data_IF_002898765103
#
_entry.id   IF_002898765103
#
_cell.length_a   1.000
_cell.length_b   1.000
_cell.length_c   1.000
_cell.angle_alpha   90.00
_cell.angle_beta   90.00
_cell.angle_gamma   90.00
#
_symmetry.space_group_name_H-M   'P 1'
#
loop_
_entity.id
_entity.type
_entity.pdbx_description
1 polymer ?
#
# COMPACT_ATOMS: atom_id res chain seq x y z
N UNK A 1 5.76 8.56 11.58
CA UNK A 1 4.90 7.47 11.60
C UNK A 1 4.69 6.87 12.96
N UNK A 2 5.64 7.56 13.79
CA UNK A 2 5.17 7.16 15.95
C UNK A 2 4.06 7.68 15.93
N UNK A 3 3.54 9.36 15.23
CA UNK A 3 2.03 9.92 15.42
C UNK A 3 1.71 9.80 14.71
N UNK A 4 0.02 9.88 15.03
CA UNK A 4 -0.85 10.04 13.92
C UNK A 4 -1.21 11.40 13.40
N UNK A 5 -0.31 12.60 13.57
CA UNK A 5 -0.69 14.06 13.19
C UNK A 5 0.59 14.27 12.69
N UNK A 6 1.08 14.65 11.19
CA UNK A 6 2.04 15.67 11.28
C UNK A 6 1.81 17.08 10.62
N UNK A 7 2.59 17.51 10.76
CA UNK A 7 2.73 18.53 9.53
C UNK A 7 2.96 18.46 8.32
N UNK A 8 1.68 19.05 7.49
CA UNK A 8 1.37 18.78 6.09
C UNK A 8 2.40 19.38 4.94
N UNK A 9 3.09 21.04 5.74
CA UNK A 9 3.81 21.89 4.54
C UNK A 9 5.05 22.39 5.75
N UNK A 10 5.84 21.79 5.73
CA UNK A 10 7.07 21.94 6.22
C UNK A 10 7.76 22.88 5.24
N UNK A 11 7.53 23.71 5.00
CA UNK A 11 8.56 24.82 3.94
C UNK A 11 9.12 25.81 4.92
N UNK A 12 10.87 26.33 4.19
CA UNK A 12 11.81 27.11 4.82
C UNK A 12 10.84 28.10 5.85
N UNK A 13 10.02 28.67 5.47
CA UNK A 13 9.24 29.81 6.04
C UNK A 13 8.27 29.33 7.01
N UNK A 14 8.21 28.22 7.57
CA UNK A 14 7.22 27.35 8.84
C UNK A 14 8.21 27.32 9.52
N UNK A 15 9.68 26.59 9.47
CA UNK A 15 10.46 26.58 10.22
C UNK A 15 11.48 27.38 10.87
N UNK A 16 11.81 27.31 12.11
CA UNK A 16 13.06 27.89 12.26
C UNK A 16 13.89 27.38 13.59
N UNK A 17 14.98 27.45 13.66
CA UNK A 17 15.89 26.74 14.79
C UNK A 17 16.37 27.80 16.25
N UNK A 18 16.20 27.52 17.39
CA UNK A 18 16.66 28.39 18.01
C UNK A 18 18.21 28.68 18.16
N UNK A 19 18.71 29.57 18.78
CA UNK A 19 20.24 29.22 19.29
C UNK A 19 20.48 28.23 19.93
N UNK A 20 19.69 27.61 20.86
CA UNK A 20 19.48 26.24 21.62
C UNK A 20 19.85 25.04 20.78
N UNK A 21 19.01 25.33 19.90
CA UNK A 21 18.93 23.94 18.31
C UNK A 21 17.83 23.53 18.69
N UNK A 22 16.61 24.29 19.16
CA UNK A 22 15.14 23.82 19.17
C UNK A 22 14.44 24.30 18.37
N UNK A 23 13.73 23.15 17.41
CA UNK A 23 13.19 23.39 16.14
C UNK A 23 11.93 24.05 17.21
N UNK A 24 11.05 25.16 15.91
CA UNK A 24 10.28 26.01 15.81
C UNK A 24 9.05 25.55 14.57
N UNK A 25 7.75 25.60 14.66
CA UNK A 25 7.45 25.22 14.05
C UNK A 25 5.92 26.66 13.59
N UNK A 26 6.07 27.15 12.46
CA UNK A 26 5.14 27.74 12.52
C UNK A 26 3.99 27.60 11.52
N UNK A 27 2.59 28.31 12.16
CA UNK A 27 1.62 28.08 10.81
C UNK A 27 0.90 26.68 10.77
N UNK A 28 0.23 25.61 11.54
CA UNK A 28 -0.67 24.66 11.80
C UNK A 28 -1.73 24.57 10.32
N UNK A 29 -2.03 25.61 9.84
CA UNK A 29 -2.91 25.38 8.58
C UNK A 29 -3.20 24.14 7.86
N UNK A 30 -2.01 23.72 7.61
CA UNK A 30 -1.59 22.12 6.69
C UNK A 30 -1.61 21.18 7.51
N UNK A 31 -2.42 20.50 8.57
CA UNK A 31 -2.21 18.92 9.34
C UNK A 31 -2.81 17.73 8.24
N UNK A 32 -2.05 17.10 7.95
CA UNK A 32 -2.28 15.53 7.92
C UNK A 32 -2.34 14.45 8.93
N UNK A 33 -3.13 13.24 8.59
CA UNK A 33 -3.52 12.49 9.98
C UNK A 33 -3.43 11.13 9.23
N UNK A 34 -2.64 10.66 10.05
CA UNK A 34 -2.36 8.99 9.55
C UNK A 34 -2.98 7.81 10.33
N UNK A 35 -4.12 7.20 10.29
CA UNK A 35 -4.83 6.15 11.49
C UNK A 35 -3.44 4.99 11.26
N UNK A 36 -3.47 3.99 12.56
CA UNK A 36 -2.87 3.19 12.91
C UNK A 36 -3.07 1.84 11.10
N UNK A 37 -4.23 1.86 10.46
CA UNK A 37 -4.48 1.21 9.75
C UNK A 37 -3.44 1.36 8.33
N UNK A 38 -3.39 2.87 7.83
CA UNK A 38 -3.21 3.52 6.85
C UNK A 38 -1.36 3.53 7.61
N UNK A 39 -0.99 3.31 8.47
CA UNK A 39 0.62 3.64 9.08
C UNK A 39 0.83 1.53 8.63
N UNK A 40 0.51 1.28 9.01
CA UNK A 40 0.25 -0.69 8.88
C UNK A 40 0.32 -0.49 7.38
N UNK A 41 -0.18 -0.38 6.70
CA UNK A 41 -0.51 -0.84 5.42
C UNK A 41 0.46 -0.05 4.00
N UNK A 42 1.29 1.19 4.17
CA UNK A 42 2.20 1.77 4.23
C UNK A 42 3.38 1.18 4.53
N UNK A 43 3.71 0.91 5.82
CA UNK A 43 4.76 -0.50 6.12
C UNK A 43 5.28 -1.34 5.28
N UNK A 44 3.71 -1.90 5.10
CA UNK A 44 3.40 -3.11 4.44
C UNK A 44 3.97 -3.31 2.72
N UNK A 45 2.98 -1.64 1.94
CA UNK A 45 3.99 -1.18 0.86
C UNK A 45 5.42 -1.36 0.64
N UNK A 46 5.87 -0.88 1.78
CA UNK A 46 7.72 -0.49 2.03
C UNK A 46 8.40 -1.89 1.69
N UNK A 47 7.90 -2.73 2.86
CA UNK A 47 8.61 -3.77 2.80
C UNK A 47 8.14 -4.75 1.32
N UNK A 48 7.05 -4.41 0.88
CA UNK A 48 6.50 -5.42 -0.25
C UNK A 48 7.73 -4.83 -1.77
N UNK A 49 7.78 -3.50 -1.92
CA UNK A 49 8.79 -3.39 -2.53
C UNK A 49 9.89 -3.41 -2.23
N UNK A 50 10.76 -3.72 -1.05
CA UNK A 50 11.83 -4.20 -0.70
C UNK A 50 12.19 -5.62 -0.54
N UNK A 51 11.26 -6.57 -0.70
CA UNK A 51 11.30 -7.51 -1.29
C UNK A 51 11.14 -7.97 -2.60
N UNK A 52 10.83 -7.00 -3.49
CA UNK A 52 10.25 -6.99 -4.67
C UNK A 52 9.40 -8.17 -5.36
N UNK A 53 8.59 -7.60 -4.35
CA UNK A 53 7.18 -8.63 -4.42
C UNK A 53 5.63 -8.36 -5.32
N UNK A 54 5.71 -8.10 -6.51
CA UNK A 54 4.76 -7.33 -7.08
C UNK A 54 3.41 -7.73 -6.64
N UNK A 55 2.78 -8.63 -6.45
CA UNK A 55 1.64 -9.54 -6.04
C UNK A 55 1.55 -8.87 -5.01
N UNK A 56 2.40 -8.38 -3.48
CA UNK A 56 2.08 -8.10 -2.35
C UNK A 56 2.09 -6.58 -2.35
N UNK A 57 2.79 -5.67 -3.51
CA UNK A 57 2.50 -4.21 -3.73
C UNK A 57 1.38 -3.55 -3.83
N UNK A 58 0.61 -4.20 -4.74
CA UNK A 58 -0.57 -4.43 -5.47
C UNK A 58 -2.01 -4.28 -4.41
N UNK A 59 -1.77 -5.92 -3.50
CA UNK A 59 -2.20 -5.75 -2.00
C UNK A 59 -2.36 -4.79 -0.97
N UNK A 60 -1.37 -4.42 -1.15
CA UNK A 60 -0.79 -3.27 -0.14
C UNK A 60 -1.57 -1.36 -0.48
N UNK A 61 -1.36 -1.72 -1.69
CA UNK A 61 -1.95 -0.37 -2.72
C UNK A 61 -3.56 -0.21 -2.50
N UNK A 62 -4.08 -1.60 -2.61
CA UNK A 62 -5.48 -2.13 -2.67
C UNK A 62 -6.27 -1.39 -1.33
N UNK A 63 -5.47 -1.84 -0.23
CA UNK A 63 -5.94 -1.61 1.09
C UNK A 63 -5.35 -0.30 1.26
N UNK A 64 -4.65 0.95 0.71
CA UNK A 64 -4.27 2.03 0.96
C UNK A 64 -5.53 2.41 0.04
N UNK A 65 -6.34 2.13 -0.74
CA UNK A 65 -7.09 2.63 -1.88
C UNK A 65 -6.76 3.75 -2.55
N UNK A 66 -5.47 3.24 -3.79
CA UNK A 66 -4.35 3.55 -4.30
C UNK A 66 -4.53 3.52 -5.37
N UNK A 67 -5.85 2.40 -5.47
CA UNK A 67 -6.04 1.88 -7.30
C UNK A 67 -7.60 2.47 -7.14
N UNK A 68 -7.81 2.43 -8.74
CA UNK A 68 -9.59 2.33 -8.53
C UNK A 68 -10.32 0.98 -8.68
N UNK A 69 -11.57 1.29 -8.52
CA UNK A 69 -12.56 -0.18 -8.83
C UNK A 69 -12.44 -0.49 -10.31
N UNK A 70 -12.31 -2.07 -9.94
CA UNK A 70 -12.46 -2.47 -11.47
C UNK A 70 -10.94 -2.79 -11.84
N UNK A 71 -10.12 -1.95 -11.43
CA UNK A 71 -8.56 -2.16 -11.99
C UNK A 71 -8.69 -4.01 -12.38
N UNK A 72 -7.41 -4.00 -13.46
CA UNK A 72 -6.77 -5.30 -14.03
C UNK A 72 -5.92 -5.34 -13.07
N UNK A 73 -5.91 -6.54 -11.90
CA UNK A 73 -4.75 -6.85 -10.84
C UNK A 73 -3.49 -7.19 -12.03
N UNK A 74 -3.46 -8.22 -12.85
CA UNK A 74 -2.42 -8.43 -13.46
C UNK A 74 -1.33 -7.80 -14.06
N UNK A 75 -2.30 -7.14 -14.84
CA UNK A 75 -1.42 -5.52 -15.73
C UNK A 75 -0.86 -4.45 -14.73
N UNK A 76 -1.66 -4.62 -13.42
CA UNK A 76 -0.71 -3.67 -12.49
C UNK A 76 0.52 -4.50 -11.66
N UNK A 77 0.34 -5.59 -11.66
CA UNK A 77 1.53 -6.77 -11.02
C UNK A 77 2.68 -6.14 -11.81
N UNK A 78 2.26 -6.54 -13.48
CA UNK A 78 3.12 -6.49 -14.46
C UNK A 78 3.80 -5.35 -14.35
N UNK A 79 2.91 -4.06 -14.37
CA UNK A 79 3.75 -2.66 -14.47
C UNK A 79 4.65 -2.60 -13.38
N UNK A 80 3.85 -2.99 -11.98
CA UNK A 80 5.01 -2.67 -10.51
C UNK A 80 6.67 -3.70 -10.87
N UNK A 81 6.42 -5.35 -11.73
CA UNK A 81 7.62 -5.78 -11.76
C UNK A 81 8.60 -5.39 -12.45
N UNK A 82 8.13 -4.55 -14.10
CA UNK A 82 9.02 -3.89 -14.54
C UNK A 82 9.63 -2.31 -14.36
N UNK A 83 8.74 -1.94 -13.21
CA UNK A 83 9.48 -0.84 -12.73
C UNK A 83 10.09 -1.09 -11.84
N UNK A 84 10.30 -2.13 -10.86
CA UNK A 84 11.23 -2.90 -9.66
C UNK A 84 12.65 -3.26 -10.76
N UNK A 85 12.34 -3.91 -11.78
CA UNK A 85 13.41 -4.45 -12.55
C UNK A 85 14.16 -3.03 -12.93
N UNK A 86 13.63 -1.96 -13.74
CA UNK A 86 14.16 -0.75 -14.71
C UNK A 86 15.07 -0.18 -12.81
N UNK A 87 14.55 -0.11 -11.52
CA UNK A 87 14.96 0.25 -10.65
C UNK A 87 16.31 -0.05 -10.01
N UNK A 88 16.60 -1.21 -10.65
CA UNK A 88 17.91 -2.28 -10.75
C UNK A 88 19.08 -2.31 -11.49
N UNK A 89 18.41 -1.29 -12.59
CA UNK A 89 19.35 -1.29 -13.49
C UNK A 89 19.43 -2.88 -14.46
N UNK A 90 17.76 -3.27 -14.45
CA UNK A 90 17.56 -4.53 -15.49
C UNK A 90 16.50 -3.44 -16.55
N UNK A 91 17.34 -3.04 -17.33
CA UNK A 91 16.03 -2.81 -18.64
C UNK A 91 15.54 -3.41 -19.27
N UNK A 92 13.91 -3.16 -18.81
CA UNK A 92 12.98 -4.08 -19.25
C UNK A 92 13.35 -3.80 -21.08
N UNK A 93 12.54 -4.86 -21.60
CA UNK A 93 12.45 -5.05 -23.39
C UNK A 93 11.57 -4.07 -23.71
N UNK A 94 11.42 -3.49 -24.43
CA UNK A 94 11.22 -2.12 -25.24
C UNK A 94 9.65 -2.90 -25.91
N UNK A 95 9.19 -4.42 -26.59
CA UNK A 95 8.47 -4.93 -27.16
C UNK A 95 7.54 -5.08 -25.39
N UNK A 96 8.08 -5.61 -24.23
CA UNK A 96 7.03 -6.00 -23.22
C UNK A 96 6.95 -5.45 -22.46
N UNK A 97 7.20 -3.62 -22.32
CA UNK A 97 6.61 -2.44 -22.24
C UNK A 97 5.54 -2.28 -22.87
N UNK A 98 5.52 -1.83 -24.35
CA UNK A 98 4.56 -1.89 -25.30
C UNK A 98 3.61 -2.57 -25.37
N UNK A 99 3.91 -4.08 -25.02
CA UNK A 99 2.83 -5.28 -25.27
C UNK A 99 2.11 -4.87 -23.58
N UNK A 100 2.93 -4.60 -22.86
CA UNK A 100 1.83 -4.02 -21.37
C UNK A 100 0.85 -2.99 -21.87
N UNK A 101 1.26 -1.76 -21.95
CA UNK A 101 0.66 -0.89 -22.34
C UNK A 101 -0.48 -0.83 -23.33
N UNK A 102 -0.44 -1.88 -24.57
CA UNK A 102 -1.34 -1.86 -25.36
C UNK A 102 -2.86 -2.80 -25.00
N UNK A 103 -2.15 -3.85 -24.27
CA UNK A 103 -3.00 -4.36 -22.92
C UNK A 103 -3.74 -3.90 -22.46
N UNK A 104 -3.06 -2.61 -21.23
CA UNK A 104 -3.37 -1.83 -20.80
C UNK A 104 -4.63 -0.74 -21.36
N UNK A 105 -4.15 -0.06 -22.24
CA UNK A 105 -5.36 0.31 -23.56
C UNK A 105 -6.59 0.00 -23.51
N UNK A 106 -6.31 -1.29 -23.94
CA UNK A 106 -7.90 -2.35 -23.99
C UNK A 106 -8.70 -2.62 -23.22
N UNK A 107 -8.00 -2.97 -21.82
CA UNK A 107 -8.68 -3.40 -21.06
C UNK A 107 -9.07 -2.39 -19.60
N UNK A 108 -8.08 -1.18 -19.71
CA UNK A 108 -8.52 -0.51 -18.73
C UNK A 108 -8.99 0.73 -19.29
N UNK A 109 -10.31 1.18 -19.62
CA UNK A 109 -11.27 2.53 -19.43
C UNK A 109 -10.27 3.78 -18.96
N UNK A 110 -9.69 3.43 -17.55
CA UNK A 110 -9.38 4.48 -16.59
C UNK A 110 -8.12 4.48 -16.23
N UNK A 111 -7.56 5.78 -15.69
CA UNK A 111 -6.02 5.12 -15.03
C UNK A 111 -6.27 4.62 -13.65
N UNK A 112 -5.35 3.78 -13.64
CA UNK A 112 -6.12 2.63 -12.08
C UNK A 112 -5.46 3.22 -10.95
N UNK A 113 -4.79 4.66 -11.00
CA UNK A 113 -4.28 4.79 -10.01
C UNK A 113 -4.97 6.28 -9.14
N UNK A 114 -5.02 5.73 -7.96
CA UNK A 114 -5.53 7.29 -7.08
C UNK A 114 -4.75 7.42 -6.36
N UNK A 115 -4.47 8.81 -5.77
CA UNK A 115 -3.10 9.36 -4.79
C UNK A 115 -4.42 9.72 -3.55
N UNK A 116 -4.54 9.35 -2.66
CA UNK A 116 -5.62 9.10 -1.33
C UNK A 116 -5.07 10.61 -0.80
N UNK A 117 -5.65 11.92 -0.33
CA UNK A 117 -5.88 13.13 0.38
C UNK A 117 -4.48 13.00 0.93
N UNK A 118 -4.59 12.34 2.32
CA UNK A 118 -3.87 12.12 3.38
C UNK A 118 -2.85 11.55 3.37
N UNK A 119 -1.93 10.63 1.79
CA UNK A 119 -0.84 10.19 1.19
C UNK A 119 -0.55 11.23 0.59
N UNK A 120 -1.18 12.10 -0.14
CA UNK A 120 -0.47 13.16 -0.86
C UNK A 120 0.19 14.25 0.17
N UNK A 121 -0.77 14.15 1.12
CA UNK A 121 -0.12 15.27 1.83
C UNK A 121 1.10 14.88 2.78
N UNK A 122 1.30 13.69 3.10
CA UNK A 122 2.11 13.18 3.45
C UNK A 122 3.33 12.94 2.77
N UNK A 123 3.44 12.38 1.11
CA UNK A 123 4.43 12.83 0.16
C UNK A 123 4.88 13.98 0.46
N UNK A 124 3.97 15.10 0.19
CA UNK A 124 4.05 16.76 -0.46
C UNK A 124 5.48 16.96 0.92
N UNK A 125 4.84 16.55 1.89
CA UNK A 125 6.11 16.10 3.37
C UNK A 125 6.96 16.06 3.57
N UNK A 126 7.12 15.04 2.73
CA UNK A 126 8.45 14.35 2.38
C UNK A 126 9.13 15.00 1.50
N UNK A 127 8.62 15.26 0.19
CA UNK A 127 9.32 16.03 -0.57
C UNK A 127 9.91 17.69 -0.55
N UNK A 128 9.15 18.03 0.55
CA UNK A 128 9.33 19.53 1.15
C UNK A 128 10.55 19.15 1.76
N UNK A 129 10.95 17.96 3.20
CA UNK A 129 11.78 18.08 3.91
C UNK A 129 13.15 17.34 3.03
N UNK A 130 13.11 16.44 2.11
CA UNK A 130 13.96 16.75 1.07
C UNK A 130 14.76 17.25 0.66
N UNK A 131 13.72 18.44 -0.09
CA UNK A 131 14.38 19.98 -0.74
C UNK A 131 15.17 20.55 -0.35
N UNK A 132 14.68 21.03 0.85
CA UNK A 132 15.06 21.61 2.25
C UNK A 132 16.67 21.14 2.31
N UNK A 133 16.84 19.35 2.45
CA UNK A 133 18.15 18.76 2.96
C UNK A 133 19.10 19.36 1.76
N UNK A 134 18.64 19.27 0.43
CA UNK A 134 19.77 19.09 -1.05
C UNK A 134 20.09 20.89 -1.00
N UNK A 135 18.87 21.75 -0.74
CA UNK A 135 19.49 22.83 -0.78
C UNK A 135 20.59 23.58 0.24
N UNK A 136 20.94 22.61 1.41
CA UNK A 136 21.77 22.46 2.01
C UNK A 136 23.08 21.75 2.07
N UNK A 137 22.94 20.88 0.71
CA UNK A 137 24.32 20.17 0.25
C UNK A 137 23.90 18.34 1.32
N UNK A 138 23.33 18.31 2.18
CA UNK A 138 23.26 17.32 3.17
C UNK A 138 22.14 15.47 2.56
N UNK A 139 23.10 15.17 2.03
CA UNK A 139 22.47 14.01 1.24
C UNK A 139 21.88 13.11 2.58
N UNK A 140 20.25 13.83 2.12
CA UNK A 140 19.11 13.10 3.01
C UNK A 140 18.21 12.98 1.86
N UNK A 141 17.87 11.30 2.44
CA UNK A 141 16.86 10.49 1.47
C UNK A 141 15.84 9.91 2.35
N UNK A 142 14.36 10.85 2.29
CA UNK A 142 13.15 10.33 3.33
C UNK A 142 13.34 8.65 3.88
N UNK A 143 13.44 7.86 2.40
CA UNK A 143 13.51 6.47 2.12
C UNK A 143 14.24 5.89 3.37
N UNK A 144 15.49 6.23 3.77
CA UNK A 144 16.81 5.62 3.78
C UNK A 144 16.54 6.34 5.73
N UNK A 145 15.92 7.33 5.73
CA UNK A 145 15.41 7.70 7.12
C UNK A 145 13.80 6.96 7.75
N UNK A 146 13.71 6.47 7.15
CA UNK A 146 12.23 5.93 7.32
C UNK A 146 12.00 4.14 7.36
N UNK A 147 13.08 3.91 6.81
CA UNK A 147 13.94 2.44 7.34
C UNK A 147 14.42 2.18 8.41
N UNK A 148 15.50 3.44 8.77
CA UNK A 148 16.40 3.37 10.42
C UNK A 148 15.21 3.90 11.20
N UNK A 149 14.42 4.27 10.87
CA UNK A 149 12.50 4.20 12.01
C UNK A 149 11.84 3.13 12.17
N UNK A 150 11.90 2.84 11.35
CA UNK A 150 11.48 1.09 10.93
C UNK A 150 12.20 0.46 11.90
N UNK A 151 13.07 0.15 11.37
CA UNK A 151 14.06 -1.18 12.10
C UNK A 151 13.82 -0.46 13.73
N UNK A 152 14.65 0.79 14.30
CA UNK A 152 14.61 0.94 15.62
C UNK A 152 13.47 1.13 16.64
N UNK A 153 12.40 1.44 15.85
CA UNK A 153 11.57 1.06 16.52
C UNK A 153 10.08 -0.25 16.77
N UNK A 154 10.97 -1.32 15.91
CA UNK A 154 10.48 -1.84 15.94
C UNK A 154 9.03 -2.48 14.87
N UNK A 155 8.79 -1.95 14.32
CA UNK A 155 7.62 -1.14 13.35
C UNK A 155 7.47 -2.61 12.05
N UNK A 156 8.71 -3.12 11.83
CA UNK A 156 8.52 -4.22 10.73
C UNK A 156 8.10 -4.99 11.62
N UNK A 157 8.43 -5.54 12.84
CA UNK A 157 7.76 -6.70 13.47
C UNK A 157 6.18 -7.07 13.49
N UNK A 158 5.97 -5.64 13.83
CA UNK A 158 4.08 -5.29 14.38
C UNK A 158 3.46 -5.17 13.29
N UNK A 159 4.10 -4.97 11.90
CA UNK A 159 3.51 -5.29 10.46
C UNK A 159 3.65 -6.56 10.09
N UNK A 160 4.17 -7.34 10.12
CA UNK A 160 4.39 -8.90 9.75
C UNK A 160 3.55 -9.68 11.22
N UNK A 161 3.42 -9.41 12.39
CA UNK A 161 2.48 -10.05 13.20
C UNK A 161 0.74 -9.42 12.86
N UNK A 162 0.91 -8.06 12.19
CA UNK A 162 -0.49 -8.03 12.02
C UNK A 162 -0.81 -8.46 10.51
N UNK A 163 0.25 -8.73 9.55
CA UNK A 163 -0.02 -9.28 8.24
C UNK A 163 -0.73 -10.85 8.37
N UNK A 164 0.25 -11.56 9.25
CA UNK A 164 0.03 -12.94 10.03
C UNK A 164 -1.76 -13.16 10.35
N UNK A 165 -2.16 -11.95 11.16
CA UNK A 165 -3.26 -11.61 11.50
C UNK A 165 -4.50 -11.83 10.40
N UNK A 166 -4.11 -10.77 9.68
CA UNK A 166 -5.31 -10.71 8.48
C UNK A 166 -4.86 -11.95 7.67
N UNK A 167 -4.34 -12.59 7.28
CA UNK A 167 -3.84 -14.02 6.52
C UNK A 167 -4.94 -15.29 7.62
N UNK A 168 -4.50 -14.99 8.95
CA UNK A 168 -5.11 -16.51 9.78
C UNK A 168 -6.79 -15.73 9.23
N UNK A 169 -7.48 -14.51 9.71
CA UNK A 169 -8.76 -14.51 9.61
C UNK A 169 -9.12 -14.79 8.63
N UNK A 170 -8.54 -14.41 7.18
CA UNK A 170 -9.20 -14.39 6.08
C UNK A 170 -8.73 -15.96 5.36
N UNK A 171 -7.82 -16.94 6.15
CA UNK A 171 -8.16 -17.99 6.14
C UNK A 171 -9.42 -18.93 6.96
N UNK A 172 -9.34 -18.28 7.91
CA UNK A 172 -10.58 -18.62 8.62
C UNK A 172 -11.88 -18.62 8.23
N UNK A 173 -12.19 -17.32 7.70
CA UNK A 173 -13.48 -16.90 6.70
C UNK A 173 -13.52 -18.14 4.99
N UNK A 174 -12.31 -18.39 5.14
CA UNK A 174 -12.26 -19.24 3.57
C UNK A 174 -12.51 -20.57 4.39
N UNK A 175 -12.47 -20.99 5.54
CA UNK A 175 -12.87 -22.31 5.64
C UNK A 175 -14.04 -22.24 6.39
N UNK A 176 -14.53 -21.14 6.73
CA UNK A 176 -16.08 -21.23 7.12
C UNK A 176 -17.30 -20.86 5.85
N UNK A 177 -16.75 -20.51 5.34
CA UNK A 177 -17.70 -20.39 3.97
C UNK A 177 -17.75 -21.60 2.99
N UNK A 178 -16.57 -22.18 3.03
CA UNK A 178 -16.62 -23.76 2.29
C UNK A 178 -17.49 -24.50 3.12
N UNK A 179 -16.81 -24.76 4.56
CA UNK A 179 -17.94 -24.87 5.25
C UNK A 179 -19.93 -25.00 5.45
N UNK A 180 -20.03 -23.59 5.12
CA UNK A 180 -21.68 -23.36 4.67
C UNK A 180 -21.72 -23.74 3.46
N UNK A 181 -21.16 -23.92 2.33
CA UNK A 181 -21.49 -24.27 1.37
C UNK A 181 -21.53 -25.96 1.20
N UNK A 182 -20.73 -26.66 1.87
CA UNK A 182 -20.90 -28.32 2.30
C UNK A 182 -21.95 -28.40 3.11
N UNK A 183 -22.65 -27.54 4.17
CA UNK A 183 -24.06 -27.90 4.89
C UNK A 183 -25.38 -27.46 3.78
N UNK A 184 -24.95 -26.43 2.67
CA UNK A 184 -26.30 -26.28 2.10
C UNK A 184 -26.47 -27.27 1.02
N UNK A 185 -24.89 -27.65 0.49
CA UNK A 185 -25.61 -28.90 -0.20
C UNK A 185 -26.16 -30.08 0.26
N UNK A 186 -26.00 -30.24 1.31
CA UNK A 186 -26.32 -31.47 2.10
C UNK A 186 -27.92 -31.28 2.34
N UNK A 187 -28.54 -30.11 2.16
CA UNK A 187 -29.76 -29.82 2.66
C UNK A 187 -30.15 -29.91 1.06
N UNK A 188 -29.58 -29.56 0.02
CA UNK A 188 -30.19 -29.67 -1.27
C UNK A 188 -30.59 -30.79 -1.81
N UNK A 189 -29.05 -32.00 -1.42
CA UNK A 189 -29.22 -33.54 -1.61
C UNK A 189 -30.56 -34.08 -0.88
N UNK A 190 -30.94 -33.62 0.34
CA UNK A 190 -32.02 -33.99 1.05
C UNK A 190 -33.29 -33.56 0.41
N UNK A 191 -33.45 -32.68 -0.07
CA UNK A 191 -34.91 -32.04 -0.78
C UNK A 191 -34.70 -32.38 -2.06
N UNK A 192 -33.91 -33.00 -2.92
CA UNK A 192 -33.60 -34.26 -4.11
C UNK A 192 -34.51 -35.20 -3.69
N UNK A 193 -33.47 -36.17 -2.29
CA UNK A 193 -33.83 -37.32 -2.44
C UNK A 193 -35.40 -37.15 -1.96
N UNK A 194 -35.86 -36.05 -1.28
CA UNK A 194 -37.30 -36.42 -0.87
C UNK A 194 -38.19 -36.34 -1.97
N UNK A 195 -37.82 -35.24 -3.02
CA UNK A 195 -38.95 -35.20 -4.11
C UNK A 195 -39.14 -36.24 -4.82
N UNK A 196 -37.74 -36.66 -5.44
CA UNK A 196 -37.42 -38.41 -5.99
C UNK A 196 -38.56 -39.65 -4.88
N UNK A 197 -38.29 -40.02 -3.71
CA UNK A 197 -38.91 -40.59 -3.17
C UNK A 197 -40.26 -39.95 -3.46
N UNK A 198 -41.42 -39.18 -3.39
CA UNK A 198 -42.49 -38.63 -3.70
C UNK A 198 -43.45 -39.13 -5.39
N UNK A 199 -41.86 -39.61 -6.09
CA UNK A 199 -42.90 -39.38 -7.25
C UNK A 199 -42.94 -41.62 -7.39
N UNK A 200 -42.46 -42.16 -6.69
CA UNK A 200 -42.70 -43.73 -6.82
C UNK A 200 -44.56 -43.94 -6.40
#
# INVERSE_FOLDING_TARGET
>A
LKHSIFHADPHPGNISVTDEGKLILYDYGMVGRINNKTRINLIRLYLALVEKNPPRVVSAMDDLKMLTPGYNRSIIEKGIELSIRSMHGDKPDEMEVQSLMELANKTMSKFPFILPKNLALYLRMASIIEGIYKTHDVDFKFLKVLKNILQQENLITGAYIEELKISFDTFLKSINSTLRVGSDMEKLMDEVQFYMKKRK
#
